data_IF_885266485199
#
_entry.id   IF_885266485199
#
_cell.length_a   1.000
_cell.length_b   1.000
_cell.length_c   1.000
_cell.angle_alpha   90.00
_cell.angle_beta   90.00
_cell.angle_gamma   90.00
#
_symmetry.space_group_name_H-M   'P 1'
#
loop_
_entity.id
_entity.type
_entity.pdbx_description
1 polymer ?
#
# COMPACT_ATOMS: atom_id res chain seq x y z
N UNK A 1 -5.13 -2.62 2.30
CA UNK A 1 -4.03 -1.60 2.47
C UNK A 1 -3.01 -1.48 3.83
N UNK A 2 -3.14 -1.90 4.91
CA UNK A 2 -2.82 -2.24 6.30
C UNK A 2 -1.56 -3.27 6.04
N UNK A 3 -1.58 -4.29 5.28
CA UNK A 3 -0.90 -5.05 4.92
C UNK A 3 0.96 -4.50 3.65
N UNK A 4 0.37 -3.29 3.02
CA UNK A 4 1.14 -2.85 2.66
C UNK A 4 1.61 -1.44 2.80
N UNK A 5 1.58 -1.46 4.01
CA UNK A 5 1.92 -0.13 5.23
C UNK A 5 2.98 -1.04 6.03
N UNK A 6 2.30 -1.79 6.38
CA UNK A 6 3.73 -2.91 7.43
C UNK A 6 4.32 -3.97 6.80
N UNK A 7 4.41 -4.17 5.61
CA UNK A 7 5.06 -4.92 5.07
C UNK A 7 6.33 -4.12 4.32
N UNK A 8 7.34 -4.33 4.39
CA UNK A 8 8.50 -3.57 3.81
C UNK A 8 8.86 -4.33 2.57
N UNK A 9 8.66 -5.18 1.89
CA UNK A 9 7.90 -6.44 0.77
C UNK A 9 6.82 -6.20 0.19
N UNK A 10 6.81 -6.10 -1.37
CA UNK A 10 5.68 -5.89 -2.00
C UNK A 10 4.68 -7.17 -1.16
N UNK A 11 3.62 -7.19 -1.26
CA UNK A 11 2.53 -7.78 -1.04
C UNK A 11 1.08 -8.11 -1.88
N UNK A 12 0.91 -9.29 -1.73
CA UNK A 12 -0.39 -9.41 -2.65
C UNK A 12 -1.95 -8.58 -2.01
N UNK A 13 -2.28 -8.32 -2.73
CA UNK A 13 -3.93 -7.34 -2.42
C UNK A 13 -4.73 -8.14 -3.66
N UNK A 14 -6.01 -7.55 -2.74
CA UNK A 14 -7.28 -7.98 -4.20
C UNK A 14 -7.41 -7.19 -5.00
N UNK A 15 -7.31 -7.53 -6.62
CA UNK A 15 -6.85 -6.80 -7.89
C UNK A 15 -7.95 -5.53 -7.37
N UNK A 16 -9.26 -5.44 -7.24
CA UNK A 16 -10.12 -3.95 -6.87
C UNK A 16 -9.60 -3.27 -6.24
N UNK A 17 -9.16 -3.68 -4.98
CA UNK A 17 -8.86 -2.84 -3.91
C UNK A 17 -7.21 -2.06 -4.48
N UNK A 18 -6.03 -2.63 -5.43
CA UNK A 18 -4.90 -2.46 -5.45
C UNK A 18 -5.29 -1.50 -6.63
N UNK A 19 -6.12 -1.88 -7.47
CA UNK A 19 -6.30 -1.25 -8.73
C UNK A 19 -6.65 0.01 -8.22
N UNK A 20 -7.83 0.24 -7.19
CA UNK A 20 -8.15 1.72 -6.39
C UNK A 20 -7.16 2.33 -5.97
N UNK A 21 -5.99 1.68 -5.01
CA UNK A 21 -5.33 2.72 -4.68
C UNK A 21 -3.88 2.83 -5.59
N UNK A 22 -4.04 1.92 -6.45
CA UNK A 22 -2.81 2.68 -7.42
C UNK A 22 -3.64 4.08 -8.29
N UNK A 23 -4.84 3.95 -8.88
CA UNK A 23 -5.40 5.30 -9.52
C UNK A 23 -5.40 6.87 -8.06
N UNK A 24 -5.45 6.14 -6.69
CA UNK A 24 -5.31 7.41 -5.95
C UNK A 24 -3.70 7.74 -5.72
N UNK A 25 -2.47 6.92 -6.81
CA UNK A 25 -1.41 7.19 -6.11
C UNK A 25 -0.49 6.97 -4.76
N UNK A 26 -1.18 5.90 -4.08
CA UNK A 26 -0.44 5.13 -2.79
C UNK A 26 0.62 3.93 -3.19
N UNK A 27 0.34 3.63 -3.72
CA UNK A 27 0.56 2.24 -4.02
C UNK A 27 1.43 2.12 -5.83
N UNK A 28 2.80 1.29 -5.48
CA UNK A 28 2.68 0.97 -7.14
C UNK A 28 2.70 -0.97 -7.18
N UNK A 29 2.74 -1.47 -8.70
CA UNK A 29 2.68 -2.93 -8.72
C UNK A 29 3.94 -3.08 -9.30
N UNK A 30 4.34 -4.10 -8.36
CA UNK A 30 5.79 -5.21 -8.49
C UNK A 30 5.35 -6.71 -8.51
N UNK A 31 4.81 -6.81 -10.15
CA UNK A 31 4.44 -7.82 -10.80
C UNK A 31 2.67 -7.92 -10.27
N UNK A 32 2.45 -8.80 -10.08
CA UNK A 32 1.23 -9.28 -9.15
C UNK A 32 0.83 -9.01 -7.36
N UNK A 33 2.11 -8.46 -7.36
CA UNK A 33 2.09 -7.54 -5.42
C UNK A 33 2.35 -6.39 -5.83
N UNK A 34 2.07 -5.27 -4.75
CA UNK A 34 1.81 -4.45 -4.51
C UNK A 34 2.97 -3.75 -3.56
N UNK A 35 3.58 -2.82 -3.83
CA UNK A 35 4.38 -1.51 -2.27
C UNK A 35 3.51 -0.29 -2.19
N UNK A 36 3.78 0.46 -1.16
CA UNK A 36 3.63 1.77 -0.99
C UNK A 36 4.93 2.46 -1.84
N UNK A 37 4.06 3.77 -2.38
CA UNK A 37 5.14 4.30 -3.71
C UNK A 37 6.06 5.19 -2.90
N UNK A 38 5.55 5.75 -1.62
CA UNK A 38 6.81 5.96 -0.79
C UNK A 38 6.68 6.27 0.90
N UNK A 39 7.90 6.14 1.90
CA UNK A 39 7.76 5.97 3.30
C UNK A 39 7.09 7.11 3.61
N UNK A 40 6.77 8.64 3.01
CA UNK A 40 5.66 8.96 3.49
C UNK A 40 4.00 8.99 4.25
N UNK A 41 3.68 8.25 3.10
CA UNK A 41 2.41 7.79 2.92
C UNK A 41 2.32 6.41 4.19
N UNK A 42 3.37 5.60 3.98
CA UNK A 42 3.41 4.55 4.73
C UNK A 42 3.32 5.40 6.52
N UNK A 43 4.19 5.97 6.97
CA UNK A 43 4.40 6.67 8.41
C UNK A 43 3.01 7.20 8.30
N UNK A 44 2.49 8.39 7.74
CA UNK A 44 1.16 9.31 7.63
C UNK A 44 -0.33 7.62 8.13
N UNK A 45 -0.31 6.62 7.55
CA UNK A 45 -1.59 5.58 7.38
C UNK A 45 -1.08 5.17 8.78
N UNK A 46 0.39 4.47 8.74
CA UNK A 46 0.99 3.67 9.78
C UNK A 46 0.25 4.32 11.32
N UNK A 47 0.50 5.93 11.66
CA UNK A 47 0.15 6.29 12.47
C UNK A 47 -1.46 6.62 12.54
N UNK A 48 -2.07 6.97 11.53
CA UNK A 48 -3.55 7.36 12.00
C UNK A 48 -4.29 6.26 11.75
N UNK A 49 -3.80 5.08 11.61
CA UNK A 49 -4.43 3.94 11.77
C UNK A 49 -4.29 2.48 12.80
N UNK A 50 -3.76 3.14 13.52
CA UNK A 50 -2.91 2.79 14.83
C UNK A 50 -3.69 3.37 16.09
N UNK A 51 -5.09 4.41 15.62
CA UNK A 51 -5.98 4.88 16.75
C UNK A 51 -7.38 3.76 16.03
#
# INVERSE_FOLDING_TARGET
>A
MLKAIESEIPVKLEFAQSFKLRSLGLIEFKGNEVQCLCNLYRLYFRERLSE
#
